data_IF_084333951894
#
_entry.id   IF_084333951894
#
_cell.length_a   1.000
_cell.length_b   1.000
_cell.length_c   1.000
_cell.angle_alpha   90.00
_cell.angle_beta   90.00
_cell.angle_gamma   90.00
#
_symmetry.space_group_name_H-M   'P 1'
#
loop_
_entity.id
_entity.type
_entity.pdbx_description
1 polymer ?
#
# COMPACT_ATOMS: atom_id res chain seq x y z
N UNK A 1 -26.48 -6.62 -22.76
CA UNK A 1 -25.33 -7.83 -21.62
C UNK A 1 -25.63 -7.45 -20.45
N UNK A 2 -24.48 -8.70 -20.29
CA UNK A 2 -25.14 -9.25 -18.56
C UNK A 2 -24.27 -8.49 -17.50
N UNK A 3 -25.42 -8.27 -16.82
CA UNK A 3 -24.56 -7.35 -15.68
C UNK A 3 -23.31 -8.37 -15.00
N UNK A 4 -22.91 -6.69 -14.86
CA UNK A 4 -21.35 -7.02 -14.21
C UNK A 4 -21.33 -7.83 -13.19
N UNK A 5 -20.03 -8.28 -12.90
CA UNK A 5 -20.03 -9.70 -11.79
C UNK A 5 -19.16 -8.84 -10.67
N UNK A 6 -20.18 -8.20 -9.41
CA UNK A 6 -19.49 -7.61 -8.43
C UNK A 6 -18.46 -8.52 -7.69
N UNK A 7 -17.09 -8.19 -7.38
CA UNK A 7 -15.99 -8.31 -6.84
C UNK A 7 -15.96 -7.43 -5.68
N UNK A 8 -15.68 -7.42 -4.40
CA UNK A 8 -15.31 -6.95 -3.31
C UNK A 8 -14.29 -7.42 -3.39
N UNK A 9 -13.01 -6.58 -3.09
CA UNK A 9 -11.49 -6.92 -2.51
C UNK A 9 -11.23 -6.22 -0.82
N UNK A 10 -10.68 -7.18 -0.53
CA UNK A 10 -9.40 -6.90 0.69
C UNK A 10 -8.73 -5.97 0.53
N UNK A 11 -8.60 -4.51 0.53
CA UNK A 11 -7.29 -4.17 -0.01
C UNK A 11 -6.27 -4.28 0.66
N UNK A 12 -6.36 -4.27 2.18
CA UNK A 12 -5.18 -4.92 3.00
C UNK A 12 -4.25 -6.07 2.54
N UNK A 13 -5.40 -7.08 2.38
CA UNK A 13 -4.93 -8.92 2.43
C UNK A 13 -4.03 -8.81 0.79
N UNK A 14 -4.82 -7.99 -0.45
CA UNK A 14 -3.93 -8.26 -1.64
C UNK A 14 -3.03 -7.29 -1.74
N UNK A 15 -2.83 -6.06 -0.71
CA UNK A 15 -1.26 -4.97 -0.55
C UNK A 15 0.23 -6.16 -1.18
N UNK A 16 -0.25 -7.14 -0.39
CA UNK A 16 1.27 -7.96 -0.69
C UNK A 16 1.70 -7.94 -2.37
N UNK A 17 0.78 -8.12 -2.87
CA UNK A 17 0.57 -8.18 -4.49
C UNK A 17 1.69 -6.68 -4.93
N UNK A 18 1.34 -5.90 -4.31
CA UNK A 18 1.53 -4.96 -4.77
C UNK A 18 2.73 -4.15 -4.19
N UNK A 19 3.14 -4.80 -2.52
CA UNK A 19 4.27 -4.37 -2.60
C UNK A 19 4.91 -5.20 -1.81
N UNK A 20 5.76 -6.07 -2.37
CA UNK A 20 6.22 -7.32 -1.94
C UNK A 20 7.45 -7.23 -0.82
N UNK A 21 7.79 -7.92 0.23
CA UNK A 21 8.20 -7.95 1.64
C UNK A 21 9.64 -7.63 1.48
N UNK A 22 9.89 -8.13 0.08
CA UNK A 22 11.52 -7.78 -0.44
C UNK A 22 12.19 -6.81 -0.94
N UNK A 23 10.72 -6.07 -1.56
CA UNK A 23 11.43 -4.56 -2.54
C UNK A 23 11.17 -3.83 -1.57
N UNK A 24 11.94 -2.31 -2.22
CA UNK A 24 11.75 -1.42 -1.94
C UNK A 24 10.33 -0.92 -2.30
N UNK A 25 9.67 0.54 -1.27
CA UNK A 25 8.17 0.85 -1.54
C UNK A 25 8.53 1.61 -2.55
N UNK A 26 8.35 1.15 -3.70
CA UNK A 26 8.51 1.52 -4.28
C UNK A 26 6.36 1.93 -5.37
N UNK A 27 6.06 3.12 -5.17
CA UNK A 27 5.10 3.59 -5.28
C UNK A 27 4.21 3.34 -6.53
N UNK A 28 5.57 4.11 -7.48
CA UNK A 28 4.77 4.05 -8.80
C UNK A 28 4.67 2.69 -9.45
N UNK A 29 5.51 1.71 -9.23
CA UNK A 29 5.78 0.37 -9.44
C UNK A 29 4.59 -0.48 -8.90
N UNK A 30 4.25 -0.20 -7.41
CA UNK A 30 2.79 -0.74 -6.97
C UNK A 30 1.38 -0.01 -7.35
N UNK A 31 1.61 1.40 -7.72
CA UNK A 31 0.33 2.10 -8.97
C UNK A 31 0.48 1.14 -10.17
N UNK A 32 1.32 1.22 -10.97
CA UNK A 32 1.41 0.42 -12.18
C UNK A 32 0.58 -1.00 -12.24
N UNK A 33 1.11 -2.01 -10.93
CA UNK A 33 0.06 -2.71 -10.86
C UNK A 33 -1.09 -2.83 -10.25
N UNK A 34 -2.11 -2.31 -9.26
CA UNK A 34 -3.33 -1.78 -9.31
C UNK A 34 -3.49 -1.46 -10.66
N UNK A 35 -3.23 -1.00 -11.42
CA UNK A 35 -3.89 -0.09 -12.52
C UNK A 35 -3.95 -1.61 -13.60
N UNK A 36 -2.81 -2.54 -13.30
CA UNK A 36 -2.94 -3.73 -14.15
C UNK A 36 -4.38 -4.65 -13.57
N UNK A 37 -4.60 -4.79 -12.44
CA UNK A 37 -5.41 -5.34 -12.16
C UNK A 37 -6.96 -4.69 -12.21
N UNK A 38 -7.22 -3.53 -12.36
CA UNK A 38 -8.13 -2.83 -12.21
C UNK A 38 -8.94 -3.09 -13.71
N UNK A 39 -8.01 -3.27 -14.72
CA UNK A 39 -7.69 -2.96 -16.06
C UNK A 39 -8.20 -4.43 -16.41
N UNK A 40 -7.34 -5.63 -15.81
CA UNK A 40 -7.67 -7.17 -15.91
C UNK A 40 -9.27 -7.09 -15.29
N UNK A 41 -9.39 -6.93 -14.26
CA UNK A 41 -10.81 -7.04 -14.01
C UNK A 41 -11.53 -6.31 -14.62
N UNK A 42 -11.63 -5.14 -15.01
CA UNK A 42 -12.72 -5.15 -16.21
C UNK A 42 -13.09 -5.42 -17.34
N UNK A 43 -11.59 -6.29 -18.11
CA UNK A 43 -11.69 -7.57 -19.41
C UNK A 43 -12.51 -8.38 -18.57
N UNK A 44 -12.13 -9.00 -17.53
CA UNK A 44 -12.60 -9.86 -16.97
C UNK A 44 -14.61 -10.11 -16.86
N UNK A 45 -14.72 -8.61 -16.84
CA UNK A 45 -16.39 -8.28 -16.59
C UNK A 45 -16.47 -8.10 -15.16
N UNK A 46 -15.72 -7.67 -14.13
CA UNK A 46 -15.95 -7.13 -12.88
C UNK A 46 -15.95 -5.67 -12.45
N UNK A 47 -17.05 -5.76 -12.15
CA UNK A 47 -17.26 -4.14 -11.32
C UNK A 47 -16.65 -4.06 -9.81
N UNK A 48 -15.47 -3.97 -9.62
CA UNK A 48 -14.42 -3.68 -8.06
C UNK A 48 -14.68 -2.95 -7.23
N UNK A 49 -15.39 -3.52 -5.92
CA UNK A 49 -14.88 -2.04 -5.17
C UNK A 49 -14.15 -2.59 -3.83
N UNK A 50 -12.55 -1.64 -3.38
CA UNK A 50 -12.08 -2.49 -2.17
C UNK A 50 -13.07 -1.91 -1.22
N UNK A 51 -12.60 -2.76 -0.06
CA UNK A 51 -12.56 -2.53 1.57
C UNK A 51 -11.35 -2.17 2.30
N UNK A 52 -11.63 -1.62 3.41
CA UNK A 52 -10.43 -1.54 4.17
C UNK A 52 -10.96 -1.12 5.42
N UNK A 53 -9.97 -1.34 6.30
CA UNK A 53 -9.93 -1.06 7.97
C UNK A 53 -10.07 0.12 7.87
N UNK A 54 -11.01 0.83 8.76
CA UNK A 54 -10.02 2.36 9.13
C UNK A 54 -10.10 2.56 10.78
N UNK A 55 -10.29 1.56 11.63
CA UNK A 55 -10.14 1.69 12.91
C UNK A 55 -10.11 0.17 13.32
N UNK A 56 -8.72 0.02 14.92
CA UNK A 56 -8.71 -1.38 15.65
C UNK A 56 -9.73 -1.02 16.51
N UNK A 57 -10.76 -2.17 16.26
CA UNK A 57 -11.87 -2.02 17.09
C UNK A 57 -12.39 -2.60 18.38
N UNK A 58 -11.58 -4.20 18.44
CA UNK A 58 -11.09 -4.98 19.80
C UNK A 58 -10.01 -5.25 20.35
N UNK A 59 -9.96 -5.37 21.81
CA UNK A 59 -8.88 -5.37 22.30
C UNK A 59 -8.22 -6.72 22.17
N UNK A 60 -8.72 -8.15 21.61
CA UNK A 60 -7.98 -8.78 20.81
C UNK A 60 -6.82 -8.41 19.57
N UNK A 61 -7.87 -7.38 18.84
CA UNK A 61 -7.02 -6.95 17.64
C UNK A 61 -6.17 -6.22 18.11
N UNK A 62 -6.09 -5.14 18.90
CA UNK A 62 -5.01 -4.77 19.88
C UNK A 62 -4.00 -5.25 19.99
N UNK A 63 -4.71 -5.88 21.43
CA UNK A 63 -3.13 -7.15 21.86
C UNK A 63 -2.16 -7.69 20.63
N UNK A 64 -2.70 -8.26 19.82
CA UNK A 64 -2.14 -9.00 18.37
C UNK A 64 -1.31 -8.01 17.46
N UNK A 65 -2.32 -6.89 17.51
CA UNK A 65 -1.37 -5.50 16.65
C UNK A 65 -0.06 -4.96 17.47
N UNK A 66 -0.16 -4.81 18.64
CA UNK A 66 0.94 -4.53 19.54
C UNK A 66 1.96 -5.50 19.85
N UNK A 67 1.37 -6.58 19.63
CA UNK A 67 2.50 -7.63 19.67
C UNK A 67 3.34 -7.45 18.44
N UNK A 68 2.61 -7.19 17.47
CA UNK A 68 3.19 -7.10 15.82
C UNK A 68 4.02 -6.01 15.86
N UNK A 69 3.86 -4.94 16.04
CA UNK A 69 4.44 -3.82 16.47
C UNK A 69 5.87 -4.02 17.11
N UNK A 70 5.51 -4.47 18.18
CA UNK A 70 6.97 -5.09 18.79
C UNK A 70 7.82 -5.68 18.23
N UNK A 71 7.35 -6.88 17.31
CA UNK A 71 7.87 -7.69 16.88
C UNK A 71 9.06 -6.82 15.47
N UNK A 72 8.23 -5.99 15.07
CA UNK A 72 8.66 -5.02 14.06
C UNK A 72 10.32 -4.35 15.21
N UNK A 73 9.87 -3.39 15.70
CA UNK A 73 10.90 -3.02 16.39
C UNK A 73 12.21 -3.96 16.83
N UNK A 74 12.03 -5.05 17.70
CA UNK A 74 12.75 -6.05 17.94
C UNK A 74 13.22 -6.62 17.21
N UNK A 75 12.75 -7.25 15.97
CA UNK A 75 13.45 -7.55 14.42
C UNK A 75 14.63 -6.68 13.82
N UNK A 76 13.81 -5.30 13.78
CA UNK A 76 13.62 -4.10 13.24
C UNK A 76 13.65 -4.37 11.44
N UNK A 77 12.72 -5.59 11.51
CA UNK A 77 12.38 -5.62 9.90
C UNK A 77 10.62 -4.83 10.03
N UNK A 78 10.24 -4.30 8.76
CA UNK A 78 8.67 -4.31 8.23
C UNK A 78 8.70 -4.53 7.40
N UNK A 79 7.75 -5.51 7.08
CA UNK A 79 7.28 -5.45 5.44
C UNK A 79 6.33 -4.84 4.70
N UNK A 80 5.65 -3.93 5.35
CA UNK A 80 5.02 -2.87 4.75
C UNK A 80 4.78 -1.62 5.14
N UNK A 81 4.61 -0.38 4.04
CA UNK A 81 4.82 0.86 3.97
C UNK A 81 4.09 1.93 5.26
N UNK A 82 4.55 2.78 5.72
CA UNK A 82 3.71 3.60 6.30
C UNK A 82 2.46 4.28 5.50
N UNK A 83 1.40 4.27 6.25
CA UNK A 83 0.10 4.33 5.54
C UNK A 83 -0.24 3.66 4.37
N UNK A 84 0.33 2.15 4.91
CA UNK A 84 -0.20 1.76 3.38
C UNK A 84 -1.37 1.27 3.01
N UNK A 85 -2.66 1.53 4.22
CA UNK A 85 -4.12 1.83 3.26
C UNK A 85 -4.58 2.74 2.93
N UNK A 86 -3.94 3.86 3.70
CA UNK A 86 -4.24 5.33 2.66
C UNK A 86 -3.76 5.59 1.36
N UNK A 87 -2.21 5.02 1.44
CA UNK A 87 -1.69 4.81 0.03
C UNK A 87 -3.16 3.55 -0.91
N UNK A 88 -3.01 2.53 -0.18
CA UNK A 88 -3.85 1.75 -1.52
C UNK A 88 -5.22 2.11 -1.70
N UNK A 89 -5.63 2.71 -0.48
CA UNK A 89 -7.01 3.26 -1.18
C UNK A 89 -7.07 4.21 -2.19
N UNK A 90 -6.31 5.42 -1.64
CA UNK A 90 -5.73 5.96 -2.55
C UNK A 90 -5.92 5.76 -4.09
N UNK A 91 -4.64 4.81 -4.50
CA UNK A 91 -4.30 4.33 -5.52
C UNK A 91 -5.73 3.69 -6.35
N UNK A 92 -6.65 3.22 -5.79
CA UNK A 92 -7.32 2.28 -6.20
C UNK A 92 -8.70 4.12 -6.54
N UNK A 93 -9.20 4.75 -5.60
CA UNK A 93 -9.59 5.72 -5.71
C UNK A 93 -9.18 6.90 -6.98
N UNK A 94 -7.91 6.78 -7.64
CA UNK A 94 -7.50 7.13 -8.48
C UNK A 94 -7.60 6.98 -9.81
N UNK A 95 -7.88 5.45 -9.51
CA UNK A 95 -8.73 4.92 -11.06
C UNK A 95 -9.99 4.46 -10.88
N UNK A 96 -10.35 5.78 -10.41
CA UNK A 96 -12.08 5.81 -10.44
C UNK A 96 -13.24 4.54 -9.21
N UNK A 97 -12.12 3.43 -8.69
CA UNK A 97 -12.58 2.52 -7.73
C UNK A 97 -13.25 2.96 -6.59
N UNK A 98 -14.25 2.49 -6.13
CA UNK A 98 -15.18 2.46 -5.14
C UNK A 98 -14.07 2.20 -4.14
N UNK A 99 -13.83 2.73 -3.16
CA UNK A 99 -13.28 2.44 -1.53
C UNK A 99 -13.81 2.60 -0.55
N UNK A 100 -14.42 1.88 0.21
CA UNK A 100 -15.06 1.95 1.80
C UNK A 100 -14.19 2.00 2.73
N UNK A 101 -14.70 2.31 3.71
CA UNK A 101 -13.55 2.18 5.33
C UNK A 101 -14.45 1.84 6.28
N UNK A 102 -14.24 0.72 6.78
CA UNK A 102 -14.56 0.50 8.04
C UNK A 102 -14.93 0.80 9.18
N UNK A 103 -15.54 2.12 10.10
CA UNK A 103 -15.36 3.15 11.05
C UNK A 103 -15.69 1.80 12.25
N UNK A 104 -16.87 1.64 12.49
CA UNK A 104 -17.00 0.81 13.75
C UNK A 104 -17.30 -0.77 13.74
N UNK A 105 -17.47 -1.69 12.71
CA UNK A 105 -17.70 -2.92 12.28
C UNK A 105 -16.03 -3.49 12.24
N UNK A 106 -16.15 -4.56 12.60
CA UNK A 106 -14.61 -5.39 11.86
C UNK A 106 -14.66 -5.48 10.25
N UNK A 107 -13.84 -5.50 9.48
CA UNK A 107 -13.81 -5.53 8.17
C UNK A 107 -14.03 -6.71 7.58
N UNK A 108 -14.11 -7.89 8.11
CA UNK A 108 -14.37 -8.93 7.79
C UNK A 108 -15.57 -9.11 7.60
N UNK A 109 -16.56 -8.57 8.58
CA UNK A 109 -17.95 -8.86 9.13
C UNK A 109 -18.76 -7.86 7.93
N UNK A 110 -18.29 -6.60 8.08
CA UNK A 110 -18.67 -5.77 7.00
C UNK A 110 -18.39 -5.83 5.55
N UNK A 111 -17.52 -6.74 5.01
CA UNK A 111 -16.85 -7.16 3.40
C UNK A 111 -18.48 -8.05 3.42
N UNK A 112 -18.21 -8.86 4.54
CA UNK A 112 -19.17 -10.62 4.46
C UNK A 112 -20.88 -9.90 4.54
N UNK A 113 -21.31 -8.87 4.73
CA UNK A 113 -22.25 -8.27 4.81
C UNK A 113 -23.18 -7.89 3.50
N UNK A 114 -22.11 -7.00 3.22
CA UNK A 114 -21.71 -6.07 1.97
C UNK A 114 -22.23 -7.61 0.69
N UNK A 115 -20.98 -8.07 0.63
CA UNK A 115 -21.05 -9.42 0.00
C UNK A 115 -22.31 -10.13 -0.34
N UNK A 116 -22.63 -11.09 0.46
CA UNK A 116 -24.48 -11.49 1.08
C UNK A 116 -25.50 -10.64 0.16
N UNK A 117 -25.48 -9.08 0.76
CA UNK A 117 -26.84 -8.29 0.81
C UNK A 117 -26.54 -8.40 -1.23
N UNK A 118 -25.19 -7.82 -1.93
CA UNK A 118 -25.06 -7.56 -3.23
C UNK A 118 -25.04 -8.62 -4.11
N UNK A 119 -25.03 -10.41 -3.33
CA UNK A 119 -24.46 -10.83 -4.40
C UNK A 119 -23.09 -11.17 -4.77
N UNK A 120 -22.04 -10.37 -4.39
CA UNK A 120 -20.69 -9.66 -4.69
C UNK A 120 -20.18 -11.40 -4.31
N UNK A 121 -18.96 -11.75 -4.55
CA UNK A 121 -17.35 -12.22 -4.43
C UNK A 121 -16.16 -11.20 -3.80
N UNK A 122 -15.99 -11.87 -2.78
CA UNK A 122 -14.83 -11.70 -1.94
C UNK A 122 -13.67 -12.13 -2.54
N UNK A 123 -12.75 -10.93 -2.51
CA UNK A 123 -11.06 -11.35 -3.35
C UNK A 123 -10.32 -11.06 -1.63
N UNK A 124 -10.00 -12.01 -0.96
CA UNK A 124 -9.32 -12.17 0.31
C UNK A 124 -8.82 -13.47 0.66
N UNK A 125 -7.66 -13.59 1.07
CA UNK A 125 -6.78 -14.39 1.51
C UNK A 125 -6.73 -15.07 3.50
N UNK A 126 -7.93 -13.98 3.70
CA UNK A 126 -8.43 -14.49 4.99
C UNK A 126 -9.32 -15.36 5.27
N UNK A 127 -9.13 -16.20 6.09
CA UNK A 127 -10.01 -17.91 6.32
C UNK A 127 -11.20 -17.24 7.26
N UNK A 128 -10.71 -16.25 7.82
CA UNK A 128 -12.38 -15.54 8.92
C UNK A 128 -13.53 -15.43 7.98
N UNK A 129 -13.96 -15.38 6.36
CA UNK A 129 -14.71 -15.25 5.59
C UNK A 129 -15.68 -16.46 5.79
N UNK A 130 -15.06 -18.20 5.94
CA UNK A 130 -15.95 -19.13 6.32
C UNK A 130 -16.61 -19.31 7.27
N UNK A 131 -16.31 -18.56 8.42
CA UNK A 131 -16.85 -18.49 9.78
C UNK A 131 -18.52 -18.25 9.61
N UNK A 132 -19.49 -17.66 8.77
CA UNK A 132 -20.73 -17.26 8.33
C UNK A 132 -21.34 -18.06 7.65
N UNK A 133 -22.67 -18.48 8.36
CA UNK A 133 -23.11 -19.34 8.41
C UNK A 133 -24.55 -19.12 7.13
N UNK A 134 -24.82 -20.41 6.27
CA UNK A 134 -25.44 -19.51 5.10
C UNK A 134 -24.69 -18.68 4.11
N UNK A 135 -23.67 -18.50 4.47
CA UNK A 135 -23.56 -17.67 3.14
C UNK A 135 -23.11 -17.92 1.94
N UNK A 136 -23.83 -17.41 0.58
CA UNK A 136 -23.89 -17.40 -0.28
C UNK A 136 -23.20 -16.94 -1.45
N UNK A 137 -21.89 -15.80 -0.99
CA UNK A 137 -20.72 -15.24 -1.81
C UNK A 137 -19.93 -16.60 -1.72
N UNK A 138 -19.42 -16.10 -2.88
CA UNK A 138 -17.78 -16.83 -3.38
C UNK A 138 -16.95 -16.17 -2.72
N UNK A 139 -15.38 -16.85 -2.11
CA UNK A 139 -14.16 -16.62 -1.61
C UNK A 139 -13.37 -16.64 -2.62
N UNK A 140 -12.51 -15.85 -2.66
CA UNK A 140 -11.11 -16.19 -3.92
C UNK A 140 -9.58 -15.57 -2.86
N UNK A 141 -8.62 -16.51 -3.03
CA UNK A 141 -7.93 -16.52 -1.92
C UNK A 141 -6.58 -15.84 -2.36
N UNK A 142 -6.65 -15.59 -3.82
CA UNK A 142 -6.07 -14.81 -4.70
C UNK A 142 -6.12 -14.54 -5.99
N UNK A 143 -5.24 -14.25 -6.74
CA UNK A 143 -6.04 -14.00 -8.67
C UNK A 143 -4.62 -14.13 -9.33
N UNK A 144 -4.58 -14.30 -10.54
CA UNK A 144 -3.32 -14.25 -11.59
C UNK A 144 -4.26 -12.95 -12.82
N UNK A 145 -3.06 -12.26 -13.74
CA UNK A 145 -3.53 -11.87 -14.56
C UNK A 145 -2.90 -12.63 -15.92
N UNK A 146 -3.67 -13.49 -16.57
CA UNK A 146 -3.78 -14.15 -17.81
C UNK A 146 -4.03 -13.91 -18.97
N UNK A 147 -3.05 -13.39 -19.94
CA UNK A 147 -3.84 -12.62 -20.82
C UNK A 147 -4.17 -11.76 -20.87
N UNK A 148 -4.28 -10.55 -20.18
CA UNK A 148 -4.69 -9.33 -19.63
C UNK A 148 -6.18 -9.25 -18.89
N UNK A 149 -6.91 -10.52 -18.70
CA UNK A 149 -7.80 -11.08 -18.10
C UNK A 149 -7.39 -11.77 -16.61
N UNK A 150 -8.18 -11.17 -15.71
CA UNK A 150 -8.24 -11.66 -14.34
C UNK A 150 -9.02 -12.85 -13.90
N UNK A 151 -7.62 -14.00 -13.59
CA UNK A 151 -8.19 -15.10 -13.04
C UNK A 151 -8.40 -15.36 -11.41
N UNK A 152 -9.46 -15.77 -10.94
CA UNK A 152 -9.75 -16.01 -9.46
C UNK A 152 -8.95 -17.03 -8.82
N UNK A 153 -8.60 -17.13 -7.97
CA UNK A 153 -8.02 -18.81 -7.37
C UNK A 153 -8.84 -18.73 -6.68
N UNK A 154 -10.30 -19.74 -6.34
CA UNK A 154 -10.60 -20.26 -5.61
C UNK A 154 -10.48 -20.53 -3.82
N UNK A 155 -10.79 -19.94 -2.65
CA UNK A 155 -10.28 -20.73 -1.78
C UNK A 155 -10.47 -21.89 -1.60
N UNK A 156 -9.67 -22.66 -0.37
CA UNK A 156 -10.34 -24.01 -0.70
C UNK A 156 -11.29 -24.25 1.08
N UNK A 157 -11.73 -23.29 1.45
CA UNK A 157 -13.04 -22.99 2.65
C UNK A 157 -12.22 -24.20 4.00
N UNK A 158 -10.80 -24.28 3.90
CA UNK A 158 -10.24 -25.22 4.80
C UNK A 158 -9.82 -24.59 6.22
N UNK A 159 -10.72 -24.40 7.57
CA UNK A 159 -9.64 -23.36 8.56
C UNK A 159 -11.05 -22.38 9.14
N UNK A 160 -12.14 -23.14 8.97
CA UNK A 160 -13.43 -22.25 9.36
C UNK A 160 -13.65 -22.38 10.88
N UNK A 161 -13.03 -20.92 12.00
CA UNK A 161 -13.63 -20.69 12.89
C UNK A 161 -14.81 -21.13 13.76
N UNK A 162 -15.38 -20.50 14.80
CA UNK A 162 -16.45 -20.58 15.66
C UNK A 162 -17.14 -20.21 14.44
N UNK A 163 -19.10 -20.88 14.05
CA UNK A 163 -19.89 -19.97 13.51
C UNK A 163 -20.37 -18.69 13.93
N UNK A 164 -20.33 -17.93 12.74
CA UNK A 164 -20.88 -16.69 12.82
C UNK A 164 -22.60 -16.34 11.78
N UNK A 165 -23.25 -15.59 12.43
CA UNK A 165 -24.19 -15.24 11.41
C UNK A 165 -23.77 -13.88 10.66
N UNK A 166 -24.15 -13.58 9.47
CA UNK A 166 -23.64 -12.40 8.58
C UNK A 166 -24.51 -11.71 9.32
N UNK A 167 -23.82 -10.21 9.36
CA UNK A 167 -24.53 -8.96 9.69
C UNK A 167 -25.24 -8.28 8.66
N UNK A 168 -27.15 -8.28 9.06
CA UNK A 168 -27.72 -8.17 8.41
C UNK A 168 -28.95 -7.05 9.13
N UNK A 169 -28.73 -5.94 8.80
CA UNK A 169 -28.41 -4.80 7.51
C UNK A 169 -26.88 -4.38 7.14
N UNK A 170 -26.23 -4.30 6.26
CA UNK A 170 -25.28 -3.72 5.82
C UNK A 170 -24.90 -2.56 7.00
N UNK A 171 -23.12 -2.64 7.18
CA UNK A 171 -23.16 -1.84 7.73
C UNK A 171 -22.72 -0.42 7.60
N UNK A 172 -22.60 0.55 8.42
CA UNK A 172 -22.32 2.02 7.31
C UNK A 172 -20.84 2.10 7.39
N UNK A 173 -20.58 2.32 6.31
CA UNK A 173 -19.29 2.71 5.23
C UNK A 173 -19.27 3.62 5.20
N UNK A 174 -17.63 4.41 5.24
CA UNK A 174 -17.66 6.01 4.15
C UNK A 174 -16.57 5.55 3.10
N UNK A 175 -17.04 6.43 2.26
CA UNK A 175 -16.27 6.68 0.80
C UNK A 175 -14.64 6.93 1.36
N UNK A 176 -14.48 7.90 2.05
CA UNK A 176 -13.56 8.66 2.32
C UNK A 176 -12.49 8.51 3.65
N UNK A 177 -11.05 8.19 3.05
CA UNK A 177 -9.88 7.80 4.11
C UNK A 177 -10.26 8.78 5.18
N UNK A 178 -10.69 7.88 6.20
CA UNK A 178 -10.97 8.92 7.58
C UNK A 178 -9.77 9.30 8.27
N UNK A 179 -8.65 10.12 7.76
CA UNK A 179 -7.27 10.39 8.57
C UNK A 179 -7.82 10.84 9.79
N UNK A 180 -7.01 10.35 10.79
CA UNK A 180 -7.06 10.44 12.15
C UNK A 180 -8.45 10.44 13.04
N UNK A 181 -9.34 9.84 12.57
CA UNK A 181 -10.71 9.57 12.97
C UNK A 181 -10.26 9.05 14.33
N UNK A 182 -9.99 8.25 14.57
CA UNK A 182 -9.36 7.42 15.63
C UNK A 182 -8.95 8.62 16.66
N UNK A 183 -8.46 9.69 16.67
CA UNK A 183 -8.58 10.95 17.12
C UNK A 183 -9.20 11.58 17.68
N UNK A 184 -10.10 11.97 16.37
CA UNK A 184 -11.32 12.74 16.80
C UNK A 184 -12.78 12.16 17.61
N UNK A 185 -12.63 10.69 17.38
CA UNK A 185 -13.33 10.16 18.19
C UNK A 185 -13.37 9.49 19.37
N UNK A 186 -11.75 9.27 19.94
CA UNK A 186 -11.62 8.66 20.89
C UNK A 186 -10.68 9.64 21.67
N UNK A 187 -9.63 10.83 21.23
CA UNK A 187 -8.75 11.35 21.64
C UNK A 187 -8.04 10.37 21.71
N UNK A 188 -7.42 9.06 20.88
CA UNK A 188 -6.46 8.59 21.20
C UNK A 188 -5.52 8.46 19.57
N UNK A 189 -4.28 8.59 19.97
CA UNK A 189 -3.11 8.84 18.74
C UNK A 189 -2.42 7.10 18.97
N UNK A 190 -2.79 6.16 18.54
CA UNK A 190 -1.62 5.23 18.16
C UNK A 190 -1.28 4.65 17.46
N UNK A 191 -0.02 4.77 16.91
CA UNK A 191 0.66 4.62 16.24
C UNK A 191 1.70 3.95 16.64
N UNK A 192 2.29 2.39 15.10
CA UNK A 192 3.67 1.41 15.46
C UNK A 192 4.60 2.14 15.22
N UNK A 193 5.78 0.73 14.96
CA UNK A 193 6.88 1.34 14.02
C UNK A 193 6.65 1.68 13.25
N UNK A 194 7.08 3.36 12.57
CA UNK A 194 6.99 3.52 11.00
C UNK A 194 7.92 3.36 9.80
N UNK A 195 9.00 2.50 10.73
CA UNK A 195 10.42 2.14 9.84
C UNK A 195 10.89 1.18 10.57
N UNK A 196 12.11 0.08 9.75
CA UNK A 196 12.62 -0.68 10.60
C UNK A 196 13.51 -0.37 11.70
N UNK A 197 14.11 0.81 11.40
CA UNK A 197 15.20 1.35 12.56
C UNK A 197 14.63 1.97 13.42
N UNK A 198 13.39 1.62 14.28
CA UNK A 198 13.13 2.46 15.27
C UNK A 198 13.70 1.76 16.21
N UNK A 199 14.43 0.77 16.67
CA UNK A 199 15.48 0.33 17.69
C UNK A 199 16.75 1.00 17.19
N UNK A 200 17.13 1.71 16.89
CA UNK A 200 18.73 2.05 16.18
C UNK A 200 18.52 3.58 16.64
N UNK A 201 17.25 4.62 16.08
CA UNK A 201 17.39 6.03 16.04
C UNK A 201 15.92 6.61 16.38
N UNK A 202 15.07 5.25 16.83
CA UNK A 202 14.03 5.78 17.45
C UNK A 202 12.41 6.20 16.73
N UNK A 203 11.39 6.38 17.32
CA UNK A 203 10.15 6.72 16.08
C UNK A 203 9.73 7.77 15.79
N UNK A 204 9.53 7.89 14.41
CA UNK A 204 9.21 9.21 14.01
C UNK A 204 7.91 9.68 14.08
N UNK A 205 7.35 9.32 14.53
CA UNK A 205 5.96 9.74 15.38
C UNK A 205 6.42 10.09 16.44
N UNK A 206 7.52 9.95 17.06
CA UNK A 206 7.98 11.07 18.36
C UNK A 206 8.62 11.95 17.96
N UNK A 207 9.54 12.26 17.00
CA UNK A 207 9.95 13.37 16.59
C UNK A 207 9.13 14.19 15.89
N UNK A 208 8.01 14.16 15.26
CA UNK A 208 7.60 14.27 14.21
C UNK A 208 6.36 15.01 15.29
N UNK A 209 6.30 15.06 16.67
CA UNK A 209 5.25 15.25 17.65
C UNK A 209 4.06 16.87 17.28
N UNK A 210 5.77 18.14 17.21
CA UNK A 210 5.15 19.34 17.05
C UNK A 210 4.23 19.72 15.82
N UNK A 211 4.75 19.16 15.14
CA UNK A 211 3.56 18.77 13.59
C UNK A 211 1.95 18.25 13.55
N UNK A 212 2.41 17.34 14.78
CA UNK A 212 1.27 16.61 15.17
C UNK A 212 0.06 17.43 16.09
N UNK A 213 0.63 18.11 16.98
CA UNK A 213 0.25 19.49 17.62
C UNK A 213 -0.64 20.54 17.08
N UNK A 214 0.51 20.39 16.00
CA UNK A 214 -0.30 21.56 14.87
C UNK A 214 -1.69 21.13 14.00
N UNK A 215 -1.57 20.13 13.86
CA UNK A 215 -3.01 19.07 12.62
C UNK A 215 -3.47 18.94 14.01
N UNK A 216 -3.75 18.69 15.64
CA UNK A 216 -4.68 18.79 16.76
C UNK A 216 -5.23 20.17 16.42
N UNK A 217 -4.47 21.14 16.86
CA UNK A 217 -5.12 22.45 16.58
C UNK A 217 -5.83 22.80 15.62
N UNK A 218 -5.71 22.25 14.75
CA UNK A 218 -6.02 22.67 13.21
C UNK A 218 -7.32 21.73 12.91
N UNK A 219 -7.45 20.40 13.61
CA UNK A 219 -8.74 20.24 13.47
C UNK A 219 -9.55 20.53 14.68
N UNK A 220 -9.29 21.69 15.72
CA UNK A 220 -10.09 22.12 16.77
C UNK A 220 -9.99 21.37 18.07
N UNK A 221 -9.57 20.58 18.09
CA UNK A 221 -9.55 19.44 19.49
C UNK A 221 -8.61 20.45 20.63
N UNK A 222 -9.49 20.45 21.82
CA UNK A 222 -9.58 21.54 22.60
C UNK A 222 -9.07 20.61 24.00
N UNK A 223 -9.17 19.73 24.20
CA UNK A 223 -7.98 18.58 25.27
C UNK A 223 -7.09 18.10 24.72
N UNK A 224 -6.46 17.29 25.52
CA UNK A 224 -5.01 16.78 25.54
C UNK A 224 -5.52 15.24 24.22
N UNK A 225 -4.87 14.69 23.20
CA UNK A 225 -4.72 13.91 22.56
C UNK A 225 -3.54 13.29 23.12
N UNK A 226 -4.11 11.56 23.66
CA UNK A 226 -3.28 10.65 24.41
C UNK A 226 -2.55 9.91 22.84
N UNK A 227 -1.31 10.18 23.04
CA UNK A 227 -0.18 9.07 22.01
C UNK A 227 0.29 8.41 22.50
N UNK A 228 0.25 7.23 21.60
CA UNK A 228 0.98 5.67 22.22
C UNK A 228 1.26 5.10 20.79
N UNK A 229 2.95 5.18 21.03
CA UNK A 229 3.79 4.35 20.21
C UNK A 229 5.26 3.41 20.69
N UNK A 230 5.62 2.84 20.14
CA UNK A 230 6.88 1.83 20.67
C UNK A 230 8.02 2.31 21.02
N UNK A 231 8.89 2.17 20.99
CA UNK A 231 10.01 2.64 21.40
C UNK A 231 10.87 1.64 21.47
N UNK A 232 12.27 1.61 21.82
CA UNK A 232 13.39 0.66 22.08
C UNK A 232 13.96 1.13 23.23
N UNK A 233 14.09 0.55 24.48
CA UNK A 233 14.92 0.57 25.26
C UNK A 233 16.09 0.00 25.48
N UNK A 234 17.04 0.62 25.17
CA UNK A 234 18.66 0.13 25.10
C UNK A 234 18.89 -0.64 26.35
N UNK A 235 18.88 0.12 27.65
CA UNK A 235 19.39 -0.58 29.31
C UNK A 235 18.10 -1.72 29.29
N UNK A 236 17.07 -1.70 29.38
CA UNK A 236 16.37 -2.89 29.20
C UNK A 236 16.60 -3.98 28.26
N UNK A 237 16.74 -3.48 27.32
CA UNK A 237 16.81 -3.98 25.99
C UNK A 237 15.40 -5.04 25.59
N UNK A 238 14.44 -4.02 25.87
CA UNK A 238 13.36 -4.51 25.07
C UNK A 238 12.47 -3.15 24.32
N UNK A 239 10.69 -3.52 24.11
CA UNK A 239 10.32 -2.56 23.61
C UNK A 239 9.52 -2.20 24.58
N UNK A 240 9.40 -0.38 24.95
CA UNK A 240 8.39 0.13 25.44
C UNK A 240 7.51 1.19 24.74
N UNK A 241 6.61 1.14 25.43
CA UNK A 241 5.36 1.80 24.87
C UNK A 241 4.89 3.04 25.31
N UNK A 242 5.31 4.24 24.72
CA UNK A 242 4.96 6.02 25.30
C UNK A 242 3.49 5.66 25.91
N UNK A 243 3.06 6.40 26.78
CA UNK A 243 1.36 7.07 26.92
C UNK A 243 1.59 8.29 27.44
N UNK A 244 2.09 9.24 26.59
CA UNK A 244 1.89 10.54 26.61
C UNK A 244 0.84 11.23 26.25
N UNK A 245 0.08 12.64 26.87
CA UNK A 245 -1.09 13.50 26.94
C UNK A 245 0.31 14.61 26.69
N UNK A 246 -0.90 14.79 25.21
CA UNK A 246 -0.02 16.33 24.59
C UNK A 246 -1.38 16.76 23.82
N UNK A 247 -1.21 18.14 24.16
CA UNK A 247 -2.03 19.31 23.81
C UNK A 247 -1.94 19.83 22.25
N UNK A 248 -3.01 20.49 22.22
CA UNK A 248 -2.91 21.26 20.81
C UNK A 248 -2.17 22.03 20.73
N UNK A 249 -1.14 22.69 20.00
CA UNK A 249 -0.27 23.66 19.76
C UNK A 249 -0.02 24.53 18.29
N UNK A 250 -0.47 25.31 18.11
CA UNK A 250 -0.52 26.27 16.35
C UNK A 250 1.32 26.19 16.25
N UNK A 251 2.18 26.20 16.75
CA UNK A 251 4.00 26.70 16.56
C UNK A 251 4.36 26.44 15.34
N UNK A 252 3.86 24.91 14.69
CA UNK A 252 4.45 24.14 13.58
C UNK A 252 3.11 24.10 12.02
N UNK A 253 1.95 25.44 12.49
CA UNK A 253 1.06 25.12 11.50
C UNK A 253 1.07 25.51 10.42
N UNK A 254 1.90 26.52 10.25
CA UNK A 254 2.69 27.14 9.10
C UNK A 254 3.27 25.57 8.04
N UNK A 255 3.86 25.00 8.90
CA UNK A 255 4.56 23.17 7.76
C UNK A 255 3.68 22.65 7.65
N UNK A 256 2.04 22.73 7.74
CA UNK A 256 1.42 21.59 7.34
C UNK A 256 0.83 21.78 5.67
N UNK A 257 0.85 23.00 5.38
CA UNK A 257 1.07 23.27 3.89
C UNK A 257 2.36 22.78 2.75
N UNK A 258 3.05 22.53 3.56
CA UNK A 258 4.75 22.35 3.05
C UNK A 258 5.47 21.26 3.70
N UNK A 259 5.33 19.97 3.25
CA UNK A 259 5.69 18.96 3.39
C UNK A 259 7.51 18.45 3.42
N UNK A 260 7.92 19.27 2.54
CA UNK A 260 9.61 19.20 2.42
C UNK A 260 9.81 20.09 3.61
N UNK A 261 9.40 21.76 3.81
CA UNK A 261 10.01 22.77 4.35
C UNK A 261 9.73 22.07 6.14
N UNK A 262 8.45 21.13 6.41
CA UNK A 262 8.52 20.39 7.32
C UNK A 262 9.20 19.69 7.74
N UNK A 263 10.19 18.45 6.78
CA UNK A 263 11.04 17.56 6.56
C UNK A 263 12.38 18.59 6.79
N UNK A 264 12.66 19.53 5.95
CA UNK A 264 13.80 20.64 6.50
C UNK A 264 14.17 20.85 8.21
N UNK A 265 13.25 20.68 8.30
CA UNK A 265 13.10 22.05 10.01
C UNK A 265 13.15 20.88 11.10
N UNK A 266 12.16 20.07 10.54
CA UNK A 266 12.22 18.41 11.84
C UNK A 266 13.34 17.73 11.84
N UNK A 267 14.03 17.27 10.89
CA UNK A 267 14.22 16.10 10.49
C UNK A 267 15.64 16.73 9.44
N UNK A 268 16.34 17.76 9.91
CA UNK A 268 17.05 18.34 8.51
C UNK A 268 18.38 17.16 7.51
N UNK A 269 18.94 16.24 8.60
CA UNK A 269 20.14 15.61 8.23
C UNK A 269 19.40 13.81 8.20
N UNK A 270 18.21 13.80 7.69
CA UNK A 270 17.63 12.68 7.80
C UNK A 270 18.37 11.45 7.11
N UNK A 271 18.69 11.86 5.90
CA UNK A 271 19.56 11.05 5.31
C UNK A 271 21.23 10.68 5.46
N UNK A 272 21.94 11.86 6.78
CA UNK A 272 22.81 11.40 7.26
C UNK A 272 22.61 11.00 8.52
N UNK A 273 21.98 11.00 9.26
CA UNK A 273 21.62 10.38 10.59
C UNK A 273 21.17 8.81 10.47
N UNK A 274 21.33 8.19 9.60
CA UNK A 274 20.75 7.10 9.28
C UNK A 274 22.03 5.95 9.69
N UNK A 275 21.94 5.30 10.87
CA UNK A 275 23.26 4.12 10.71
C UNK A 275 23.87 3.34 9.43
N UNK A 276 24.61 2.55 9.44
CA UNK A 276 25.46 1.89 8.27
C UNK A 276 24.80 0.74 8.29
N UNK A 277 23.99 0.48 7.64
CA UNK A 277 22.81 -0.67 7.47
C UNK A 277 22.19 -0.65 6.14
N UNK A 278 21.90 -2.08 5.67
CA UNK A 278 21.56 -2.08 3.94
C UNK A 278 20.86 -1.06 3.43
N UNK A 279 20.91 -1.05 2.11
CA UNK A 279 20.30 -0.03 1.60
C UNK A 279 19.25 -0.34 1.54
N UNK A 280 18.00 -1.57 1.32
CA UNK A 280 16.77 -1.48 1.45
C UNK A 280 16.12 -1.10 2.96
N UNK A 281 16.35 -1.26 3.88
CA UNK A 281 16.42 -0.77 5.28
C UNK A 281 16.50 0.97 5.59
N UNK A 282 17.88 1.16 5.07
CA UNK A 282 17.97 2.41 4.80
C UNK A 282 16.81 3.90 4.14
N UNK A 283 16.54 2.89 3.28
CA UNK A 283 15.71 3.59 2.21
C UNK A 283 13.75 3.49 2.76
N UNK A 284 13.84 2.08 3.62
CA UNK A 284 12.47 2.03 4.17
C UNK A 284 12.61 3.42 5.23
N UNK A 285 13.15 3.52 6.15
CA UNK A 285 13.25 4.22 6.97
C UNK A 285 13.32 5.56 6.72
N UNK A 286 14.08 6.58 5.47
CA UNK A 286 13.55 7.61 4.96
C UNK A 286 12.13 7.62 4.53
N UNK A 287 11.82 6.55 3.71
CA UNK A 287 10.07 6.49 3.35
C UNK A 287 9.16 6.04 4.61
N UNK A 288 9.55 5.96 5.53
CA UNK A 288 8.34 6.12 6.32
C UNK A 288 8.39 7.51 7.28
N UNK A 289 9.89 8.38 7.43
CA UNK A 289 9.79 9.50 7.40
C UNK A 289 8.77 10.26 7.17
N UNK A 290 9.31 10.07 5.64
CA UNK A 290 8.50 11.01 4.55
C UNK A 290 6.77 10.85 5.05
N UNK A 291 6.88 9.51 4.77
CA UNK A 291 5.21 9.04 4.64
C UNK A 291 4.43 9.46 6.15
N UNK A 292 5.32 9.68 7.08
CA UNK A 292 4.29 10.37 8.48
C UNK A 292 4.33 11.97 8.16
N UNK A 293 5.50 12.96 7.63
CA UNK A 293 4.70 13.68 7.65
C UNK A 293 3.98 14.45 6.14
N UNK A 294 3.81 13.76 5.53
CA UNK A 294 2.92 13.40 4.16
C UNK A 294 1.25 13.37 4.57
N UNK A 295 1.61 12.20 5.43
CA UNK A 295 0.47 12.04 6.15
C UNK A 295 -0.48 12.61 7.26
N UNK A 296 0.44 13.96 7.73
CA UNK A 296 0.33 14.77 8.86
C UNK A 296 -0.45 16.51 7.83
N UNK A 297 0.05 16.20 6.90
CA UNK A 297 0.03 17.22 6.01
C UNK A 297 -1.33 16.71 5.12
N UNK A 298 -1.17 15.84 4.70
CA UNK A 298 -2.79 15.25 4.04
C UNK A 298 -3.80 15.28 4.45
N UNK A 299 -3.79 15.31 5.98
CA UNK A 299 -5.15 14.97 6.90
C UNK A 299 -5.35 16.60 7.21
N UNK A 300 -4.05 17.79 6.94
CA UNK A 300 -4.84 18.53 7.30
C UNK A 300 -5.65 19.58 6.08
N UNK A 301 -4.76 19.08 5.04
CA UNK A 301 -5.34 19.50 3.45
C UNK A 301 -6.41 18.92 2.89
N UNK A 302 -6.66 17.50 3.00
CA UNK A 302 -7.66 16.62 2.75
C UNK A 302 -7.22 16.21 1.58
N UNK A 303 -6.14 15.83 1.18
CA UNK A 303 -5.75 15.90 -0.39
C UNK A 303 -4.49 13.99 -0.21
N UNK A 304 -4.82 13.75 -1.42
CA UNK A 304 -3.76 12.10 -1.70
C UNK A 304 -2.43 12.08 -1.01
N UNK A 305 -2.60 11.22 -0.20
CA UNK A 305 -1.16 10.72 0.41
C UNK A 305 -0.78 9.75 -0.51
N UNK A 306 -0.76 9.15 -1.21
CA UNK A 306 -0.25 8.47 -2.40
C UNK A 306 0.27 9.81 -3.53
N UNK A 307 -0.74 10.73 -4.42
CA UNK A 307 -0.17 11.70 -4.77
C UNK A 307 1.12 12.77 -4.42
N UNK A 308 0.50 12.91 -3.08
CA UNK A 308 2.12 13.63 -2.44
C UNK A 308 3.56 13.14 -2.41
N UNK A 309 2.77 11.67 -1.72
CA UNK A 309 4.64 10.78 -1.82
C UNK A 309 5.37 10.39 -3.57
N UNK A 310 4.63 10.62 -4.39
CA UNK A 310 4.78 10.26 -5.43
C UNK A 310 5.17 11.36 -6.26
N UNK A 311 5.07 12.99 -5.77
CA UNK A 311 5.49 13.73 -6.29
C UNK A 311 6.63 14.28 -5.16
N UNK A 312 6.88 13.57 -4.09
CA UNK A 312 7.88 14.01 -2.88
C UNK A 312 9.68 13.65 -3.94
N UNK A 313 9.97 14.63 -4.29
CA UNK A 313 11.46 14.79 -4.85
C UNK A 313 12.53 13.94 -4.54
N UNK A 314 12.91 13.44 -3.20
CA UNK A 314 13.35 12.77 -2.37
C UNK A 314 12.94 11.32 -2.69
N UNK A 315 11.83 11.15 -2.42
CA UNK A 315 11.23 9.85 -2.69
C UNK A 315 11.21 9.68 -4.15
N UNK A 316 10.50 10.33 -5.07
CA UNK A 316 11.16 10.08 -6.29
C UNK A 316 12.26 10.14 -7.19
N UNK A 317 13.63 10.70 -7.19
CA UNK A 317 14.80 10.98 -7.05
C UNK A 317 15.84 9.65 -6.99
N UNK A 318 15.51 8.95 -5.48
CA UNK A 318 16.15 7.83 -4.63
C UNK A 318 15.70 6.89 -5.38
N UNK A 319 15.00 6.37 -6.44
CA UNK A 319 14.47 5.59 -6.85
C UNK A 319 16.12 4.63 -7.22
N UNK A 320 16.70 3.68 -7.05
CA UNK A 320 17.55 3.52 -7.34
C UNK A 320 18.02 2.98 -9.20
N UNK A 321 16.94 2.63 -9.21
CA UNK A 321 17.24 1.81 -10.80
C UNK A 321 16.46 2.29 -11.82
N UNK A 322 16.27 3.99 -11.71
CA UNK A 322 16.00 4.92 -12.77
C UNK A 322 17.63 4.95 -13.68
N UNK A 323 18.58 4.76 -13.18
CA UNK A 323 19.87 4.71 -13.25
C UNK A 323 20.69 3.66 -13.60
N UNK A 324 19.92 2.72 -14.36
CA UNK A 324 20.97 1.72 -14.74
C UNK A 324 20.68 0.15 -14.63
N UNK A 325 20.08 -0.42 -15.57
CA UNK A 325 20.78 -1.96 -16.95
C UNK A 325 20.65 -1.62 -18.02
N UNK A 326 21.25 -0.32 -18.78
CA UNK A 326 21.54 0.00 -19.75
C UNK A 326 22.73 0.13 -19.99
N UNK A 327 23.75 -0.74 -19.72
CA UNK A 327 24.90 -0.80 -20.77
C UNK A 327 24.70 -1.45 -21.97
N UNK A 328 24.69 -0.54 -23.51
CA UNK A 328 24.77 -0.91 -24.33
C UNK A 328 26.11 -2.17 -24.61
N UNK A 329 25.44 -3.48 -24.71
CA UNK A 329 26.36 -4.26 -24.85
C UNK A 329 27.31 -3.81 -25.81
N UNK A 330 28.41 -3.82 -25.50
CA UNK A 330 29.39 -3.75 -26.71
C UNK A 330 29.48 -4.75 -27.43
N UNK A 331 28.85 -5.60 -28.69
CA UNK A 331 29.37 -6.38 -29.09
C UNK A 331 30.89 -6.64 -29.53
N UNK A 332 31.29 -7.54 -28.82
CA UNK A 332 32.74 -8.03 -29.11
C UNK A 332 32.45 -9.53 -29.67
N UNK A 333 31.72 -10.15 -31.10
CA UNK A 333 31.97 -10.72 -32.10
C UNK A 333 33.65 -11.15 -31.71
N UNK A 334 34.17 -12.70 -31.70
CA UNK A 334 35.56 -13.05 -31.99
C UNK A 334 35.28 -14.30 -31.21
N UNK A 335 34.58 -15.89 -31.45
CA UNK A 335 35.15 -16.05 -32.73
C UNK A 335 36.12 -17.10 -32.55
N UNK A 336 35.92 -18.12 -32.09
CA UNK A 336 37.41 -19.42 -32.10
C UNK A 336 36.53 -20.74 -32.27
N UNK A 337 35.91 -21.44 -32.80
CA UNK A 337 35.63 -22.74 -33.17
C UNK A 337 36.90 -23.48 -32.72
N UNK A 338 37.00 -24.40 -31.76
CA UNK A 338 37.67 -25.75 -32.04
C UNK A 338 36.83 -26.90 -31.97
N UNK A 339 36.63 -27.44 -33.00
CA UNK A 339 35.67 -29.23 -32.72
C UNK A 339 36.76 -30.20 -32.45
N UNK A 340 36.05 -31.38 -32.39
CA UNK A 340 36.38 -32.92 -32.17
C UNK A 340 34.99 -33.69 -32.27
N UNK A 341 35.57 -34.45 -32.88
CA UNK A 341 34.20 -35.72 -33.59
C UNK A 341 34.12 -36.68 -32.36
N UNK A 342 32.25 -37.56 -32.66
CA UNK A 342 32.40 -38.58 -32.74
C UNK A 342 31.39 -39.00 -31.56
N UNK A 343 30.14 -39.80 -32.12
CA UNK A 343 29.61 -40.27 -33.38
C UNK A 343 28.54 -40.55 -33.19
N UNK A 344 27.62 -41.39 -34.50
CA UNK A 344 26.78 -41.86 -34.77
C UNK A 344 25.74 -42.03 -33.87
N UNK A 345 24.21 -41.94 -34.33
CA UNK A 345 23.55 -42.80 -34.90
C UNK A 345 22.18 -42.19 -34.72
N UNK A 346 21.57 -42.09 -35.61
CA UNK A 346 20.06 -42.96 -36.41
C UNK A 346 19.17 -41.79 -35.97
N UNK A 347 18.06 -41.45 -37.27
CA UNK A 347 16.53 -41.08 -37.69
C UNK A 347 16.01 -40.24 -37.57
N UNK A 348 15.77 -40.18 -39.13
CA UNK A 348 14.42 -39.20 -39.69
C UNK A 348 13.32 -39.02 -39.09
N UNK A 349 13.14 -37.68 -39.65
CA UNK A 349 11.56 -36.77 -38.86
C UNK A 349 11.79 -35.44 -39.58
N UNK A 350 11.31 -35.45 -40.86
CA UNK A 350 11.03 -33.85 -41.20
C UNK A 350 9.90 -33.32 -41.01
N UNK A 351 9.89 -32.26 -40.44
CA UNK A 351 8.95 -31.35 -40.79
C UNK A 351 9.51 -30.18 -40.80
N UNK A 352 9.45 -29.46 -42.07
CA UNK A 352 9.75 -28.22 -42.86
C UNK A 352 8.53 -26.90 -42.24
N UNK A 353 9.00 -26.21 -41.15
CA UNK A 353 8.30 -24.90 -41.25
C UNK A 353 9.09 -24.23 -40.91
N UNK A 354 9.07 -22.79 -42.12
CA UNK A 354 9.59 -21.66 -41.65
C UNK A 354 8.38 -20.46 -41.88
N UNK A 355 9.22 -19.84 -40.39
CA UNK A 355 8.48 -18.73 -40.13
C UNK A 355 9.11 -17.44 -40.29
N UNK A 356 9.89 -16.49 -41.04
CA UNK A 356 10.27 -15.52 -40.92
C UNK A 356 9.57 -14.16 -39.92
N UNK A 357 9.68 -14.06 -38.46
CA UNK A 357 9.19 -12.89 -38.13
C UNK A 357 10.04 -11.75 -38.00
N UNK A 358 10.17 -10.55 -38.77
CA UNK A 358 11.09 -9.69 -38.54
C UNK A 358 10.09 -8.71 -36.87
N UNK A 359 11.07 -8.41 -36.42
CA UNK A 359 10.78 -7.73 -35.31
C UNK A 359 11.63 -5.95 -35.47
N UNK A 360 10.81 -5.36 -35.74
CA UNK A 360 10.77 -3.77 -35.95
C UNK A 360 10.49 -3.40 -34.62
N UNK A 361 12.19 -2.77 -34.11
CA UNK A 361 12.61 -1.99 -32.91
C UNK A 361 12.00 -0.66 -32.70
N UNK A 362 10.86 -0.20 -32.11
CA UNK A 362 10.37 1.09 -31.40
C UNK A 362 10.96 1.70 -30.29
N UNK A 363 11.58 2.74 -30.69
CA UNK A 363 12.67 3.82 -29.51
C UNK A 363 11.58 3.67 -28.37
N UNK A 364 12.39 3.72 -27.58
CA UNK A 364 11.60 4.29 -25.85
C UNK A 364 11.84 5.36 -26.29
N UNK A 365 10.40 5.91 -25.62
CA UNK A 365 9.84 6.99 -25.33
C UNK A 365 10.19 6.95 -23.47
N UNK A 366 10.36 8.67 -22.94
CA UNK A 366 10.73 8.93 -21.92
C UNK A 366 9.38 8.97 -20.77
N UNK A 367 9.91 8.37 -19.93
CA UNK A 367 8.92 8.35 -18.46
C UNK A 367 7.87 9.51 -17.68
N UNK A 368 8.72 10.32 -18.16
CA UNK A 368 7.90 11.59 -17.85
C UNK A 368 6.50 12.13 -18.92
N UNK A 369 6.54 11.82 -20.03
CA UNK A 369 5.48 11.47 -20.65
C UNK A 369 4.08 10.96 -20.08
N UNK A 370 4.66 9.66 -19.64
CA UNK A 370 3.07 8.55 -18.84
C UNK A 370 2.65 9.10 -17.68
N UNK A 371 3.10 10.03 -17.19
CA UNK A 371 2.68 10.88 -15.90
C UNK A 371 1.23 11.63 -16.70
N UNK A 372 2.01 12.56 -17.76
CA UNK A 372 1.01 13.54 -18.25
C UNK A 372 -0.36 12.66 -18.96
N UNK A 373 0.07 11.61 -19.34
CA UNK A 373 -0.92 10.67 -20.03
C UNK A 373 -1.82 10.30 -19.39
N UNK A 374 -1.68 10.07 -18.55
CA UNK A 374 -2.51 9.40 -17.27
C UNK A 374 -3.76 10.54 -16.43
N UNK A 375 -3.17 11.78 -17.09
CA UNK A 375 -3.90 12.85 -16.03
C UNK A 375 -4.96 13.49 -16.94
N UNK A 376 -4.66 13.75 -18.61
CA UNK A 376 -5.25 14.26 -19.08
C UNK A 376 -6.55 14.35 -19.81
N UNK A 377 -6.96 12.88 -18.97
CA UNK A 377 -8.61 12.43 -19.09
C UNK A 377 -9.69 13.32 -17.95
N UNK A 378 -8.83 13.68 -16.86
CA UNK A 378 -9.37 14.54 -15.78
C UNK A 378 -9.86 16.01 -15.61
N UNK A 379 -8.62 16.57 -16.71
CA UNK A 379 -9.35 18.27 -17.21
C UNK A 379 -10.40 18.20 -18.10
N UNK A 380 -10.59 17.42 -18.97
CA UNK A 380 -11.61 17.72 -20.31
C UNK A 380 -12.86 17.64 -20.12
N UNK A 381 -13.44 16.93 -18.49
CA UNK A 381 -14.42 16.94 -17.97
C UNK A 381 -15.01 17.98 -16.92
N UNK A 382 -14.66 19.60 -16.90
CA UNK A 382 -15.01 20.79 -16.66
C UNK A 382 -15.04 21.77 -17.01
N UNK A 383 -15.78 21.99 -18.56
CA UNK A 383 -16.57 22.48 -18.95
C UNK A 383 -18.03 22.82 -19.13
N UNK A 384 -18.19 23.41 -17.88
CA UNK A 384 -19.72 23.35 -17.77
C UNK A 384 -20.45 24.61 -19.03
N UNK A 385 -21.28 24.68 -19.88
CA UNK A 385 -21.81 25.86 -20.50
C UNK A 385 -22.10 26.95 -19.80
N UNK A 386 -21.71 27.93 -20.46
CA UNK A 386 -21.91 29.31 -19.86
C UNK A 386 -23.30 30.03 -19.57
#
# INVERSE_FOLDING_TARGET
MAAPWLLYVDGLNISRYFFPQKDLWDLTRAFRKVEKFVAAAKVAGFEVSVFLDASIQSDECMRKWFKRREDEVKKMNRGVPQGIQTIVGDMFSELGIKVYFSLETDLDDALAAFAEADGAAILSGDSDFFRYEGATYQVYEGFEIVRSCLELIPADGTGARARKLAIIPKPQMVEKTPSFIDVQRTGIYTRGACSPLVRLVGNPHAWLRPLRQALYARMGLRGPVREVFPSWDASARKVVWSDDEVFPDRAMDQFLEDPTRALQSLVPDLVDQVPEVDTVQRWRHIFGVHAVVHELCCAANDSSLFRALVEDDVLAASAPWRRGKGKPGKGQGKGKAKGKDLGNDRKEGQCKGQSKGQSKGQGKKNGQDLIQRALQPVLDSQSLPA
#
